data_IF_013759300155
#
_entry.id   IF_013759300155
#
_cell.length_a   1.000
_cell.length_b   1.000
_cell.length_c   1.000
_cell.angle_alpha   90.00
_cell.angle_beta   90.00
_cell.angle_gamma   90.00
#
_symmetry.space_group_name_H-M   'P 1'
#
loop_
_entity.id
_entity.type
_entity.pdbx_description
1 polymer ?
#
# COMPACT_ATOMS: atom_id res chain seq x y z
N UNK A 1 16.69 1.82 -34.74
CA UNK A 1 15.73 2.08 -34.84
C UNK A 1 15.43 2.43 -33.95
N UNK A 2 15.10 3.64 -33.53
CA UNK A 2 14.97 5.11 -32.98
C UNK A 2 13.28 4.99 -32.39
N UNK A 3 13.36 3.70 -31.47
CA UNK A 3 11.71 4.03 -31.50
C UNK A 3 11.35 4.89 -30.30
N UNK A 4 10.57 5.80 -31.21
CA UNK A 4 10.21 7.02 -29.99
C UNK A 4 9.77 6.77 -28.82
N UNK A 5 9.49 7.33 -27.90
CA UNK A 5 9.28 7.17 -26.16
C UNK A 5 7.57 6.95 -26.60
N UNK A 6 7.30 5.76 -25.99
CA UNK A 6 5.91 4.88 -25.82
C UNK A 6 4.96 6.00 -25.33
N UNK A 7 3.61 5.98 -25.99
CA UNK A 7 3.28 7.02 -25.24
C UNK A 7 2.78 6.01 -23.61
N UNK A 8 2.09 7.26 -22.79
CA UNK A 8 1.94 6.82 -20.97
C UNK A 8 0.44 7.08 -21.23
N UNK A 9 -0.50 5.91 -20.60
CA UNK A 9 -1.54 6.41 -19.49
C UNK A 9 -1.55 6.44 -18.80
N UNK A 10 -2.05 7.28 -17.66
CA UNK A 10 -1.99 7.34 -16.16
C UNK A 10 -2.97 7.23 -15.73
N UNK A 11 -3.12 6.31 -14.79
CA UNK A 11 -4.76 5.71 -14.17
C UNK A 11 -4.88 5.74 -13.00
N UNK A 12 -5.99 6.16 -12.89
CA UNK A 12 -5.80 7.04 -11.09
C UNK A 12 -7.64 7.02 -11.02
N UNK A 13 -7.60 6.14 -9.65
CA UNK A 13 -8.93 5.38 -9.20
C UNK A 13 -8.86 6.78 -8.13
N UNK A 14 -10.17 7.25 -8.22
CA UNK A 14 -10.80 8.47 -7.37
C UNK A 14 -11.81 8.58 -6.84
N UNK A 15 -12.08 8.39 -5.59
CA UNK A 15 -13.45 8.11 -4.53
C UNK A 15 -13.45 9.43 -3.12
N UNK A 16 -13.51 10.49 -3.11
CA UNK A 16 -13.97 11.57 -2.17
C UNK A 16 -12.38 11.96 -2.37
N UNK A 17 -11.38 12.63 -3.15
CA UNK A 17 -10.16 13.24 -3.25
C UNK A 17 -10.36 14.86 -3.89
N UNK A 18 -11.16 15.51 -3.05
CA UNK A 18 -11.63 17.13 -3.05
C UNK A 18 -10.35 17.48 -2.71
N UNK A 19 -9.93 17.45 -1.54
CA UNK A 19 -8.51 18.35 -1.22
C UNK A 19 -7.49 17.55 -2.06
N UNK A 20 -7.43 16.76 -2.44
CA UNK A 20 -5.74 16.19 -3.34
C UNK A 20 -6.06 15.85 -4.84
N UNK A 21 -7.17 15.89 -5.35
CA UNK A 21 -7.42 15.14 -6.61
C UNK A 21 -6.35 16.46 -7.80
N UNK A 22 -6.87 17.78 -7.36
CA UNK A 22 -6.30 18.56 -8.10
C UNK A 22 -4.69 18.96 -8.33
N UNK A 23 -4.13 18.95 -6.82
CA UNK A 23 -2.40 18.76 -7.13
C UNK A 23 -1.77 17.42 -7.20
N UNK A 24 -2.68 16.16 -7.57
CA UNK A 24 -1.95 14.84 -7.76
C UNK A 24 -2.41 14.62 -9.26
N UNK A 25 -3.27 15.33 -10.07
CA UNK A 25 -2.86 15.81 -11.23
C UNK A 25 -2.40 16.30 -11.56
N UNK A 26 -2.37 17.81 -11.62
CA UNK A 26 -0.93 18.48 -11.89
C UNK A 26 0.46 18.19 -11.85
N UNK A 27 0.80 18.02 -10.86
CA UNK A 27 1.89 16.94 -10.08
C UNK A 27 2.10 15.60 -11.36
N UNK A 28 1.11 15.35 -11.94
CA UNK A 28 1.61 13.92 -13.23
C UNK A 28 1.62 14.94 -14.61
N UNK A 29 0.66 15.78 -15.08
CA UNK A 29 0.94 16.75 -16.30
C UNK A 29 2.03 17.53 -16.02
N UNK A 30 2.56 18.23 -14.74
CA UNK A 30 3.62 18.51 -15.27
C UNK A 30 5.20 17.81 -14.91
N UNK A 31 5.30 16.88 -15.30
CA UNK A 31 5.89 15.68 -15.51
C UNK A 31 6.65 15.86 -17.07
N UNK A 32 8.23 15.81 -16.83
CA UNK A 32 8.72 16.11 -18.19
C UNK A 32 9.35 14.77 -18.65
N UNK A 33 8.42 14.36 -19.63
CA UNK A 33 7.77 13.26 -20.60
C UNK A 33 7.61 13.63 -22.05
N UNK A 34 9.28 12.71 -22.47
CA UNK A 34 9.20 13.47 -23.88
C UNK A 34 7.90 12.53 -25.20
N UNK A 35 7.13 11.42 -24.43
CA UNK A 35 6.12 10.78 -25.50
C UNK A 35 4.62 11.61 -24.82
N UNK A 36 3.89 10.92 -25.85
CA UNK A 36 2.45 11.18 -25.43
C UNK A 36 1.98 11.08 -23.81
N UNK A 37 1.22 12.06 -23.68
CA UNK A 37 0.71 11.69 -22.09
C UNK A 37 -0.67 11.70 -21.95
N UNK A 38 -1.72 10.95 -21.21
CA UNK A 38 -2.78 10.84 -20.71
C UNK A 38 -2.90 10.53 -19.47
N UNK A 39 -4.09 11.64 -18.68
CA UNK A 39 -4.52 11.32 -17.11
C UNK A 39 -6.11 10.42 -17.42
N UNK A 40 -5.96 9.56 -17.03
CA UNK A 40 -7.56 8.56 -16.92
C UNK A 40 -8.21 8.80 -15.64
N UNK A 41 -9.29 9.72 -15.24
CA UNK A 41 -9.44 9.29 -13.72
C UNK A 41 -11.10 8.29 -13.66
N UNK A 42 -10.98 7.47 -13.15
CA UNK A 42 -11.70 6.27 -13.11
C UNK A 42 -12.81 7.06 -11.77
N UNK A 43 -13.48 7.44 -11.47
CA UNK A 43 -14.52 8.57 -11.12
C UNK A 43 -15.69 7.64 -9.84
N UNK A 44 -15.13 7.30 -8.49
CA UNK A 44 -16.45 6.44 -8.23
C UNK A 44 -17.65 7.94 -7.61
N UNK A 45 -18.46 6.81 -7.25
CA UNK A 45 -19.66 7.88 -6.57
C UNK A 45 -19.47 8.83 -5.30
N UNK A 46 -18.78 9.99 -4.96
CA UNK A 46 -18.03 10.62 -4.49
C UNK A 46 -19.05 11.12 -3.92
N UNK A 47 -18.80 11.55 -2.35
CA UNK A 47 -20.22 12.43 -1.49
C UNK A 47 -19.49 13.86 -1.35
N UNK A 48 -18.43 14.33 -2.30
CA UNK A 48 -17.59 15.77 -2.06
C UNK A 48 -17.94 16.32 -3.33
N UNK A 49 -16.76 17.20 -3.49
CA UNK A 49 -16.88 17.97 -4.64
C UNK A 49 -15.85 17.30 -5.75
N UNK A 50 -15.87 15.92 -5.58
CA UNK A 50 -14.41 15.55 -6.44
C UNK A 50 -14.28 15.19 -8.28
N UNK A 51 -16.05 15.15 -8.11
CA UNK A 51 -16.80 14.90 -9.39
C UNK A 51 -16.56 16.33 -10.01
N UNK A 52 -16.65 17.42 -9.95
CA UNK A 52 -16.71 18.45 -10.18
C UNK A 52 -15.48 18.83 -10.61
N UNK A 53 -14.66 18.55 -9.26
CA UNK A 53 -13.45 19.06 -10.11
C UNK A 53 -12.61 17.86 -10.95
N UNK A 54 -12.95 16.92 -11.04
CA UNK A 54 -12.45 15.71 -12.57
C UNK A 54 -12.73 16.41 -13.81
N UNK A 55 -14.50 16.45 -13.39
CA UNK A 55 -15.15 17.00 -14.74
C UNK A 55 -14.39 18.27 -15.16
N UNK A 56 -14.30 19.53 -14.43
CA UNK A 56 -13.33 21.50 -14.78
C UNK A 56 -12.29 20.61 -15.21
N UNK A 57 -11.44 19.59 -14.72
CA UNK A 57 -10.00 19.14 -14.65
C UNK A 57 -10.03 18.82 -16.75
N UNK A 58 -11.02 17.99 -17.04
CA UNK A 58 -11.19 17.14 -18.15
C UNK A 58 -11.14 18.42 -19.23
N UNK A 59 -12.45 19.65 -19.04
CA UNK A 59 -12.40 20.58 -19.55
C UNK A 59 -11.38 21.23 -19.71
N UNK A 60 -10.51 21.77 -18.90
CA UNK A 60 -9.50 22.50 -19.39
C UNK A 60 -7.97 22.09 -19.99
N UNK A 61 -7.65 20.67 -19.73
CA UNK A 61 -6.69 20.08 -20.19
C UNK A 61 -7.22 18.68 -20.63
N UNK A 62 -7.07 18.76 -22.44
CA UNK A 62 -7.72 17.77 -23.36
C UNK A 62 -6.44 16.26 -23.17
N UNK A 63 -5.70 16.02 -22.38
CA UNK A 63 -4.98 15.01 -22.22
C UNK A 63 -5.74 14.70 -20.78
N UNK A 64 -6.61 15.24 -19.90
CA UNK A 64 -7.41 14.69 -18.58
C UNK A 64 -8.83 13.81 -19.54
N UNK A 65 -9.00 12.53 -19.19
CA UNK A 65 -10.20 12.40 -19.43
C UNK A 65 -10.93 11.57 -18.08
N UNK A 66 -12.04 11.58 -18.05
CA UNK A 66 -12.87 10.94 -17.22
C UNK A 66 -13.72 9.76 -17.37
N UNK A 67 -14.29 9.14 -16.52
CA UNK A 67 -14.73 7.58 -16.90
C UNK A 67 -15.18 7.22 -15.98
N UNK A 68 -16.34 6.69 -15.84
CA UNK A 68 -17.63 6.43 -14.42
C UNK A 68 -17.45 5.39 -13.60
N UNK A 69 -17.05 5.34 -12.08
CA UNK A 69 -16.96 3.90 -11.63
C UNK A 69 -18.14 3.77 -10.73
N UNK A 70 -18.76 3.38 -11.21
CA UNK A 70 -20.19 3.27 -10.57
C UNK A 70 -20.26 1.97 -9.31
N UNK A 71 -19.43 0.81 -9.02
CA UNK A 71 -18.85 -0.09 -8.19
C UNK A 71 -18.15 1.18 -6.98
N UNK A 72 -17.31 2.24 -7.16
CA UNK A 72 -16.94 2.91 -5.84
C UNK A 72 -15.59 1.95 -5.79
N UNK A 73 -14.99 1.37 -6.33
CA UNK A 73 -14.41 0.45 -5.72
C UNK A 73 -12.83 0.40 -6.60
N UNK A 74 -11.79 0.61 -5.87
CA UNK A 74 -10.48 0.72 -6.78
C UNK A 74 -10.15 -0.18 -8.15
N UNK A 75 -10.57 -1.59 -7.56
CA UNK A 75 -9.89 -2.90 -8.33
C UNK A 75 -10.63 -2.80 -9.72
N UNK A 76 -12.27 -2.00 -9.62
CA UNK A 76 -12.90 -1.52 -10.79
C UNK A 76 -12.35 -0.15 -11.65
N UNK A 77 -12.53 0.74 -10.83
CA UNK A 77 -11.93 1.67 -11.22
C UNK A 77 -10.56 1.47 -12.21
N UNK A 78 -9.42 0.91 -11.97
CA UNK A 78 -8.16 0.36 -11.90
C UNK A 78 -8.52 -0.34 -13.81
N UNK A 79 -9.22 -0.96 -13.82
CA UNK A 79 -10.21 -2.04 -14.94
C UNK A 79 -10.31 -0.94 -15.80
N UNK A 80 -11.29 -0.21 -15.43
CA UNK A 80 -11.91 0.98 -16.15
C UNK A 80 -11.18 1.72 -16.68
N UNK A 81 -10.24 2.58 -15.90
CA UNK A 81 -8.76 2.86 -16.43
C UNK A 81 -8.22 2.56 -17.42
N UNK A 82 -7.84 1.34 -17.33
CA UNK A 82 -6.95 0.51 -18.05
C UNK A 82 -7.45 0.50 -19.40
N UNK A 83 -8.64 -0.04 -19.74
CA UNK A 83 -9.48 -0.35 -20.70
C UNK A 83 -10.09 1.24 -21.72
N UNK A 84 -10.21 1.94 -20.69
CA UNK A 84 -10.50 3.45 -21.61
C UNK A 84 -8.90 3.96 -22.07
N UNK A 85 -8.02 3.74 -21.41
CA UNK A 85 -6.56 4.29 -21.99
C UNK A 85 -5.98 3.97 -23.62
N UNK A 86 -5.28 4.73 -23.86
CA UNK A 86 -4.81 4.91 -25.03
C UNK A 86 -3.67 4.27 -25.59
N UNK A 87 -2.76 4.11 -24.92
CA UNK A 87 -1.83 3.82 -24.76
C UNK A 87 -0.79 2.66 -24.31
N UNK A 88 0.09 2.38 -24.74
CA UNK A 88 0.77 0.49 -24.05
C UNK A 88 1.38 0.88 -22.74
N UNK A 89 1.59 1.64 -22.29
CA UNK A 89 2.70 1.80 -20.76
C UNK A 89 1.29 2.57 -20.01
N UNK A 90 0.64 1.97 -18.48
CA UNK A 90 0.03 1.74 -17.91
C UNK A 90 0.79 2.49 -16.31
N UNK A 91 0.82 3.62 -16.50
CA UNK A 91 0.78 4.41 -14.79
C UNK A 91 -0.20 4.72 -13.71
N UNK A 92 0.00 3.49 -12.62
CA UNK A 92 -1.11 3.60 -11.70
C UNK A 92 -1.01 5.12 -10.66
N UNK A 93 -1.40 5.55 -10.27
CA UNK A 93 -1.45 6.65 -9.14
C UNK A 93 -2.47 7.01 -8.98
N UNK A 94 -2.41 7.15 -6.89
CA UNK A 94 -3.77 7.31 -6.38
C UNK A 94 -4.29 7.96 -6.30
N UNK A 95 -5.31 9.07 -6.07
CA UNK A 95 -6.52 10.54 -6.48
C UNK A 95 -5.27 11.44 -5.63
N UNK A 96 -4.56 10.92 -4.49
CA UNK A 96 -3.77 11.70 -3.58
C UNK A 96 -2.56 11.54 -3.51
N UNK A 97 -1.84 10.49 -4.46
CA UNK A 97 -0.22 10.52 -4.81
C UNK A 97 0.48 11.24 -5.29
N UNK A 98 1.90 11.64 -4.92
CA UNK A 98 2.62 12.69 -5.67
C UNK A 98 3.33 12.22 -5.97
N UNK A 99 3.86 11.98 -7.56
CA UNK A 99 4.85 11.64 -8.31
C UNK A 99 6.70 12.57 -7.47
N UNK A 100 7.48 11.71 -7.77
CA UNK A 100 8.65 12.83 -7.96
C UNK A 100 9.07 13.19 -9.16
N UNK A 101 9.94 14.45 -9.36
CA UNK A 101 10.66 14.75 -10.60
C UNK A 101 10.85 13.86 -11.50
N UNK A 102 10.39 13.38 -12.71
CA UNK A 102 11.15 12.49 -13.79
C UNK A 102 10.66 11.38 -13.54
N UNK A 103 9.71 10.89 -12.67
CA UNK A 103 9.46 9.38 -12.15
C UNK A 103 8.89 8.75 -13.34
N UNK A 104 7.42 9.51 -14.44
CA UNK A 104 7.24 8.36 -15.31
C UNK A 104 8.09 7.92 -16.23
N UNK A 105 9.17 8.98 -16.92
CA UNK A 105 10.17 8.38 -17.99
C UNK A 105 11.47 7.89 -17.11
N UNK A 106 11.62 7.67 -15.72
CA UNK A 106 12.75 6.55 -14.97
C UNK A 106 11.65 5.28 -15.21
N UNK A 107 10.59 5.33 -14.92
CA UNK A 107 10.00 4.08 -14.74
C UNK A 107 9.85 3.56 -16.11
N UNK A 108 9.52 3.93 -17.10
CA UNK A 108 9.09 3.62 -18.40
C UNK A 108 11.10 3.28 -19.31
N UNK A 109 12.08 3.79 -19.00
CA UNK A 109 13.42 3.68 -19.18
C UNK A 109 13.03 2.21 -18.44
N UNK A 110 13.10 1.93 -17.29
CA UNK A 110 13.36 0.78 -16.72
C UNK A 110 12.25 -0.42 -17.24
N UNK A 111 10.96 -0.50 -17.52
CA UNK A 111 10.18 -1.27 -18.26
C UNK A 111 11.09 -1.60 -19.52
N UNK A 112 11.78 -0.98 -20.06
CA UNK A 112 12.39 -0.91 -21.10
C UNK A 112 14.10 -1.85 -21.25
N UNK A 113 14.73 -1.20 -20.11
CA UNK A 113 15.85 -1.54 -19.71
C UNK A 113 16.01 -3.27 -19.46
N UNK A 114 14.60 -3.66 -18.56
CA UNK A 114 14.57 -4.76 -17.70
C UNK A 114 14.31 -5.64 -18.01
N UNK A 115 12.86 -5.37 -19.20
CA UNK A 115 11.60 -6.13 -19.89
C UNK A 115 10.90 -6.47 -18.78
N UNK A 116 10.51 -6.21 -17.30
CA UNK A 116 9.78 -6.34 -16.50
C UNK A 116 8.14 -6.44 -17.29
N UNK A 117 7.24 -6.26 -16.52
CA UNK A 117 6.09 -6.56 -16.91
C UNK A 117 5.42 -5.30 -16.04
N UNK A 118 5.87 -4.74 -14.81
CA UNK A 118 5.60 -4.15 -14.07
C UNK A 118 7.04 -3.65 -13.54
N UNK A 119 7.33 -2.35 -13.48
CA UNK A 119 7.84 -1.23 -12.30
C UNK A 119 7.47 -0.97 -11.54
N UNK A 120 8.70 -0.16 -10.22
CA UNK A 120 7.88 0.36 -9.19
C UNK A 120 9.10 0.50 -8.17
N UNK A 121 8.24 1.50 -7.36
CA UNK A 121 9.59 1.89 -6.02
C UNK A 121 8.95 1.90 -4.77
N UNK A 122 9.70 3.20 -4.19
CA UNK A 122 9.33 3.25 -3.04
C UNK A 122 8.16 4.11 -2.97
N UNK A 123 7.66 3.56 -1.44
CA UNK A 123 6.17 4.28 -0.84
C UNK A 123 7.30 5.08 0.06
N UNK A 124 7.65 6.38 -0.38
CA UNK A 124 7.81 7.69 0.18
C UNK A 124 6.65 8.07 1.84
N UNK A 125 7.10 7.26 2.81
CA UNK A 125 6.12 7.54 3.98
C UNK A 125 6.45 9.18 4.54
N UNK A 126 5.64 10.52 4.50
CA UNK A 126 6.16 11.25 4.80
C UNK A 126 4.82 12.12 6.18
N UNK A 127 5.02 12.26 7.33
CA UNK A 127 4.04 12.96 8.54
C UNK A 127 4.78 14.33 8.19
N UNK A 128 3.43 15.01 8.48
CA UNK A 128 3.54 16.16 8.64
C UNK A 128 2.75 16.71 10.13
N UNK A 129 3.05 15.77 10.68
CA UNK A 129 2.40 15.82 12.31
C UNK A 129 3.39 14.84 13.75
N UNK A 130 3.86 15.06 14.70
CA UNK A 130 4.60 14.22 15.83
C UNK A 130 3.85 12.41 15.13
N UNK A 131 2.49 12.74 15.07
CA UNK A 131 1.78 11.11 14.95
C UNK A 131 1.85 10.23 13.86
N UNK A 132 2.10 11.11 12.74
CA UNK A 132 2.58 11.00 11.14
C UNK A 132 3.95 10.33 11.02
N UNK A 133 4.65 11.47 11.90
CA UNK A 133 6.33 11.04 11.57
C UNK A 133 6.37 9.25 12.45
N UNK A 134 5.71 9.17 13.24
CA UNK A 134 5.54 7.85 14.31
C UNK A 134 4.83 6.79 13.24
N UNK A 135 4.12 6.99 12.07
CA UNK A 135 3.58 6.37 11.35
C UNK A 135 4.71 5.62 10.43
N UNK A 136 5.12 6.99 9.99
CA UNK A 136 6.22 6.93 8.50
C UNK A 136 7.03 6.07 9.17
N UNK A 137 7.93 6.13 10.50
CA UNK A 137 8.75 5.35 10.77
C UNK A 137 8.23 4.17 10.97
N UNK A 138 7.26 3.88 11.57
CA UNK A 138 6.61 2.05 11.89
C UNK A 138 6.64 1.52 10.54
N UNK A 139 6.31 2.75 9.31
CA UNK A 139 6.30 1.79 7.95
C UNK A 139 8.25 1.54 7.10
N UNK A 140 8.15 2.26 7.64
CA UNK A 140 9.98 1.89 6.74
C UNK A 140 11.19 1.33 8.04
N UNK A 141 10.42 0.69 8.86
CA UNK A 141 11.09 -0.46 10.08
C UNK A 141 11.15 -1.79 10.18
N UNK A 142 12.03 -2.85 9.84
CA UNK A 142 11.59 -3.92 9.98
C UNK A 142 10.85 -4.49 11.32
N UNK A 143 10.87 -3.67 12.18
CA UNK A 143 10.23 -4.04 13.42
C UNK A 143 8.48 -3.45 13.11
N UNK A 144 8.46 -2.51 12.63
CA UNK A 144 6.77 -1.76 11.87
C UNK A 144 6.80 -3.06 10.35
N UNK A 145 5.94 -2.46 9.19
CA UNK A 145 5.91 -2.79 8.23
C UNK A 145 7.02 -3.40 6.73
N UNK A 146 8.26 -2.64 7.38
CA UNK A 146 9.62 -2.58 5.92
C UNK A 146 10.12 -4.12 6.23
N UNK A 147 9.38 -4.80 6.18
CA UNK A 147 10.04 -6.17 5.33
C UNK A 147 9.54 -6.39 3.95
N UNK A 148 8.98 -5.23 2.89
CA UNK A 148 9.38 -4.77 1.71
C UNK A 148 9.87 -3.81 1.26
N UNK A 149 10.67 -4.69 -0.39
CA UNK A 149 11.60 -3.58 -0.58
C UNK A 149 11.08 -2.10 -0.88
N UNK A 150 9.84 -2.08 -1.38
CA UNK A 150 9.34 -0.76 -1.25
C UNK A 150 8.47 0.04 0.14
N UNK A 151 8.99 -0.44 1.21
CA UNK A 151 8.68 0.24 2.31
C UNK A 151 10.68 0.76 2.71
N UNK A 152 11.54 0.06 2.36
CA UNK A 152 13.28 0.71 2.81
C UNK A 152 13.52 1.21 1.39
N UNK A 153 13.60 2.72 1.90
CA UNK A 153 14.64 3.43 1.03
C UNK A 153 15.62 3.23 0.76
N UNK A 154 16.42 2.67 1.18
CA UNK A 154 17.58 2.04 0.82
C UNK A 154 18.24 0.58 0.01
N UNK A 155 16.64 -0.12 -0.14
CA UNK A 155 16.54 -1.21 -0.86
C UNK A 155 17.39 -1.26 -2.48
N UNK A 156 18.03 -2.16 -2.95
CA UNK A 156 18.88 -2.00 -4.10
C UNK A 156 17.75 -2.31 -5.03
N UNK A 157 17.96 -1.44 -6.27
CA UNK A 157 17.29 -2.17 -7.29
C UNK A 157 17.17 -3.32 -7.65
N UNK A 158 16.24 -3.96 -8.37
CA UNK A 158 15.91 -5.71 -8.69
C UNK A 158 14.74 -6.12 -8.39
N UNK A 159 14.72 -7.42 -8.91
CA UNK A 159 13.54 -8.63 -9.06
C UNK A 159 12.65 -8.33 -7.51
N UNK A 160 11.51 -8.13 -7.92
CA UNK A 160 10.63 -7.58 -6.72
C UNK A 160 9.29 -8.90 -6.56
N UNK A 161 8.73 -9.17 -5.36
CA UNK A 161 6.98 -9.99 -5.10
C UNK A 161 6.14 -8.85 -5.49
N UNK A 162 6.54 -7.66 -5.22
CA UNK A 162 5.59 -6.57 -5.54
C UNK A 162 6.31 -4.89 -5.35
N UNK A 163 6.08 -4.21 -5.93
CA UNK A 163 5.81 -2.89 -5.76
C UNK A 163 5.17 -1.47 -5.65
N UNK A 164 5.11 -0.74 -5.24
CA UNK A 164 4.45 0.73 -4.67
C UNK A 164 3.86 1.22 -5.82
N UNK A 165 2.10 1.58 -6.20
CA UNK A 165 1.88 1.90 -7.71
C UNK A 165 2.74 1.55 -8.83
N UNK A 166 2.83 0.59 -9.34
CA UNK A 166 3.25 -0.07 -10.45
C UNK A 166 3.23 0.82 -11.86
N UNK A 167 4.08 0.25 -12.06
CA UNK A 167 4.14 0.82 -14.04
C UNK A 167 3.90 -0.71 -14.97
N UNK A 168 2.92 -0.14 -15.88
CA UNK A 168 3.08 -1.77 -16.26
C UNK A 168 2.73 -1.49 -17.89
N UNK A 169 3.42 -2.61 -18.82
CA UNK A 169 3.24 -3.04 -19.93
C UNK A 169 1.68 -3.31 -20.22
N UNK A 170 0.60 -2.72 -20.74
CA UNK A 170 -0.80 -2.55 -21.11
C UNK A 170 -0.92 -4.46 -21.19
N UNK A 171 -0.16 -4.83 -22.31
CA UNK A 171 -0.73 -5.98 -22.45
C UNK A 171 -0.22 -7.22 -21.29
N UNK A 172 0.70 -6.87 -20.80
CA UNK A 172 1.41 -7.92 -19.20
C UNK A 172 -0.18 -7.36 -18.57
N UNK A 173 -0.96 -6.10 -18.12
CA UNK A 173 -2.26 -6.70 -17.53
C UNK A 173 -3.33 -6.85 -18.26
N UNK A 174 -3.44 -7.15 -19.58
CA UNK A 174 -4.96 -7.94 -19.82
C UNK A 174 -4.78 -9.56 -20.27
N UNK A 175 -3.14 -9.56 -20.01
CA UNK A 175 -2.64 -11.69 -20.15
C UNK A 175 -3.02 -12.08 -18.97
N UNK A 176 -2.93 -11.68 -17.91
CA UNK A 176 -3.39 -11.82 -16.78
C UNK A 176 -4.81 -11.69 -16.09
N UNK A 177 -5.93 -10.79 -17.48
CA UNK A 177 -6.76 -10.48 -16.77
C UNK A 177 -7.33 -9.35 -15.88
N UNK A 178 -6.35 -8.20 -16.26
CA UNK A 178 -6.18 -7.15 -15.06
C UNK A 178 -6.91 -7.44 -13.73
N UNK A 179 -7.07 -6.27 -12.94
CA UNK A 179 -6.93 -6.70 -11.23
C UNK A 179 -8.38 -7.20 -11.10
N UNK A 180 -8.20 -8.57 -10.09
CA UNK A 180 -9.79 -9.31 -9.39
C UNK A 180 -9.96 -8.05 -8.74
N UNK A 181 -11.77 -8.05 -9.40
CA UNK A 181 -12.40 -6.78 -8.92
C UNK A 181 -13.30 -7.46 -7.29
N UNK A 182 -13.04 -8.70 -7.15
CA UNK A 182 -12.93 -9.59 -5.85
C UNK A 182 -12.25 -8.70 -4.36
N UNK A 183 -11.06 -8.50 -4.88
CA UNK A 183 -10.17 -8.05 -4.15
C UNK A 183 -10.33 -6.67 -3.72
N UNK A 184 -11.11 -5.90 -2.80
CA UNK A 184 -11.08 -4.19 -2.52
C UNK A 184 -9.81 -4.08 -1.92
N UNK A 185 -9.36 -5.03 -1.32
CA UNK A 185 -7.64 -4.39 -0.60
C UNK A 185 -6.57 -5.97 -1.15
N UNK A 186 -5.06 -5.32 -1.19
CA UNK A 186 -4.64 -6.39 -1.40
C UNK A 186 -4.47 -6.81 -3.23
N UNK A 187 -5.37 -5.42 -3.70
CA UNK A 187 -5.47 -5.96 -5.56
C UNK A 187 -3.93 -5.94 -6.15
N UNK A 188 -3.32 -5.04 -5.84
CA UNK A 188 -1.90 -4.95 -6.22
C UNK A 188 -0.83 -5.65 -6.02
N UNK A 189 -1.42 -6.33 -5.31
CA UNK A 189 0.10 -7.88 -4.55
C UNK A 189 -0.10 -9.17 -5.12
N UNK A 190 -1.86 -9.12 -5.34
CA UNK A 190 -2.98 -10.40 -6.08
C UNK A 190 -2.37 -10.08 -7.19
N UNK A 191 -2.55 -9.21 -8.29
CA UNK A 191 -2.21 -9.13 -9.43
C UNK A 191 -0.79 -9.44 -9.72
N UNK A 192 0.37 -8.74 -8.64
CA UNK A 192 1.84 -8.74 -8.82
C UNK A 192 1.92 -10.80 -8.57
N UNK A 193 1.37 -11.04 -8.03
CA UNK A 193 0.96 -12.42 -7.69
C UNK A 193 0.86 -13.63 -8.79
N UNK A 194 -0.02 -13.24 -9.86
CA UNK A 194 -0.36 -13.41 -10.92
C UNK A 194 0.54 -13.35 -12.28
N UNK A 195 1.32 -11.63 -12.37
CA UNK A 195 2.02 -11.89 -13.22
C UNK A 195 3.26 -12.68 -12.99
N UNK A 196 3.93 -12.80 -11.62
CA UNK A 196 4.70 -13.53 -11.36
C UNK A 196 4.73 -14.78 -11.31
N UNK A 197 3.61 -15.45 -11.41
CA UNK A 197 3.38 -17.24 -11.81
C UNK A 197 2.79 -17.09 -13.05
N UNK A 198 2.84 -16.47 -13.98
CA UNK A 198 2.88 -16.04 -15.56
C UNK A 198 3.90 -16.35 -15.74
N UNK A 199 5.16 -16.48 -14.93
CA UNK A 199 6.85 -16.46 -15.71
C UNK A 199 6.86 -15.06 -15.87
N UNK A 200 6.40 -13.58 -15.77
CA UNK A 200 7.05 -12.63 -15.99
C UNK A 200 7.62 -11.68 -14.81
N UNK A 201 8.84 -10.58 -14.58
CA UNK A 201 9.42 -10.32 -13.57
C UNK A 201 8.56 -9.32 -13.15
N UNK A 202 8.80 -8.37 -11.72
CA UNK A 202 8.71 -7.23 -11.23
C UNK A 202 9.49 -6.52 -10.72
N UNK A 203 9.68 -5.37 -11.27
CA UNK A 203 11.53 -4.54 -10.81
C UNK A 203 10.98 -3.80 -9.48
N UNK A 204 11.81 -3.73 -8.50
CA UNK A 204 12.03 -2.46 -7.65
C UNK A 204 13.29 -1.48 -7.74
N UNK A 205 12.73 -0.10 -8.45
CA UNK A 205 13.89 0.75 -8.07
C UNK A 205 13.48 1.78 -7.09
N UNK A 206 14.65 2.03 -6.34
CA UNK A 206 14.68 3.55 -5.19
C UNK A 206 14.81 4.69 -6.20
N UNK A 207 14.32 5.12 -7.76
CA UNK A 207 14.92 6.20 -7.98
C UNK A 207 13.72 6.22 -8.32
N UNK A 208 11.94 5.26 -8.24
CA UNK A 208 10.91 5.87 -8.44
C UNK A 208 10.53 5.96 -6.94
N UNK A 209 9.65 7.34 -6.06
CA UNK A 209 9.71 7.11 -5.21
C UNK A 209 8.20 8.19 -5.38
N UNK A 210 6.92 7.66 -4.51
CA UNK A 210 6.02 8.22 -4.55
C UNK A 210 5.69 8.69 -3.04
N UNK A 211 5.03 9.96 -2.73
CA UNK A 211 5.16 10.60 -1.43
C UNK A 211 3.53 10.06 -0.78
N UNK A 212 3.63 9.29 -0.14
CA UNK A 212 2.61 8.33 1.01
C UNK A 212 2.13 9.62 2.22
N UNK A 213 0.76 9.91 2.64
CA UNK A 213 0.46 10.64 3.83
C UNK A 213 0.15 9.33 4.53
N UNK A 214 0.75 8.82 5.99
CA UNK A 214 0.81 8.07 6.99
C UNK A 214 -1.01 8.52 7.49
N UNK A 215 -1.33 7.60 8.00
CA UNK A 215 -2.80 7.86 8.31
C UNK A 215 -2.41 8.99 9.74
N UNK A 216 -3.42 9.83 10.26
CA UNK A 216 -3.66 11.12 11.17
C UNK A 216 -3.75 10.73 12.32
N UNK A 217 -4.25 9.64 12.87
CA UNK A 217 -4.93 9.07 14.23
C UNK A 217 -4.54 7.44 13.99
N UNK A 218 -4.86 7.63 15.91
CA UNK A 218 -4.90 5.96 15.89
C UNK A 218 -5.99 5.15 16.06
N UNK A 219 -7.37 6.01 15.82
CA UNK A 219 -8.72 5.29 14.64
C UNK A 219 -8.15 4.92 13.43
N UNK A 220 -7.61 5.87 12.53
CA UNK A 220 -7.79 5.35 11.40
C UNK A 220 -6.56 4.16 11.10
N UNK A 221 -5.40 4.52 11.70
CA UNK A 221 -4.61 3.56 11.86
C UNK A 221 -4.74 2.05 11.76
N UNK A 222 -5.25 2.39 13.39
CA UNK A 222 -6.02 0.83 13.85
C UNK A 222 -6.92 -0.02 12.78
N UNK A 223 -8.17 1.18 12.33
CA UNK A 223 -8.91 0.38 11.68
C UNK A 223 -8.44 0.25 9.34
N UNK A 224 -7.24 0.78 9.56
CA UNK A 224 -6.37 0.45 8.31
C UNK A 224 -5.97 -0.90 8.28
N UNK A 225 -5.11 -1.08 9.67
CA UNK A 225 -4.41 -2.73 10.04
C UNK A 225 -4.98 -3.58 10.30
N UNK A 226 -6.09 -3.30 10.92
CA UNK A 226 -7.16 -4.31 11.08
C UNK A 226 -7.55 -4.67 9.65
N UNK A 227 -8.04 -3.86 8.82
CA UNK A 227 -8.52 -4.03 6.99
C UNK A 227 -7.02 -4.94 6.37
N UNK A 228 -6.29 -3.97 6.63
CA UNK A 228 -4.95 -5.20 6.46
C UNK A 228 -5.07 -6.59 6.32
N UNK A 229 -4.74 -7.02 7.79
CA UNK A 229 -4.71 -8.44 8.26
C UNK A 229 -5.91 -9.06 7.74
N UNK A 230 -7.32 -8.34 7.65
CA UNK A 230 -8.24 -9.46 7.01
C UNK A 230 -8.39 -9.49 5.40
N UNK A 231 -7.82 -8.89 4.54
CA UNK A 231 -7.60 -9.22 3.64
C UNK A 231 -6.17 -9.97 3.19
N UNK A 232 -5.23 -9.67 4.09
CA UNK A 232 -4.02 -10.68 4.12
C UNK A 232 -4.18 -12.16 4.89
N UNK A 233 -5.12 -12.31 5.46
CA UNK A 233 -5.78 -13.35 5.58
C UNK A 233 -6.34 -13.95 4.37
N UNK A 234 -7.33 -12.84 3.44
CA UNK A 234 -7.78 -13.92 2.36
C UNK A 234 -6.85 -14.24 1.11
N UNK A 235 -5.57 -13.60 0.89
CA UNK A 235 -5.07 -13.75 0.48
C UNK A 235 -3.82 -15.09 0.83
N UNK A 236 -3.58 -15.33 1.61
CA UNK A 236 -3.10 -16.46 2.27
C UNK A 236 -3.98 -17.98 1.49
N UNK A 237 -5.16 -17.40 2.01
CA UNK A 237 -6.47 -18.84 1.58
C UNK A 237 -6.01 -19.06 0.41
N UNK A 238 -6.57 -17.90 -0.82
CA UNK A 238 -6.78 -18.41 -2.17
C UNK A 238 -4.77 -18.51 -2.76
N UNK A 239 -4.12 -18.03 -2.13
CA UNK A 239 -3.03 -18.58 -2.33
C UNK A 239 -2.16 -18.81 -0.88
N UNK A 240 -1.74 -19.98 -0.97
CA UNK A 240 -1.45 -20.66 0.32
C UNK A 240 -0.20 -20.58 0.55
N UNK A 241 0.82 -20.96 -0.66
CA UNK A 241 2.28 -20.80 -0.87
C UNK A 241 2.72 -19.22 -0.70
N UNK A 242 1.99 -17.99 -0.51
CA UNK A 242 2.22 -16.51 0.27
C UNK A 242 2.51 -16.86 1.79
N UNK A 243 1.99 -17.84 2.15
CA UNK A 243 2.05 -17.40 3.88
C UNK A 243 3.57 -17.51 4.19
N UNK A 244 4.25 -16.90 4.42
CA UNK A 244 5.55 -16.79 5.49
C UNK A 244 5.71 -15.64 6.55
N UNK A 245 6.49 -15.65 7.65
CA UNK A 245 6.65 -15.33 9.15
C UNK A 245 6.06 -14.08 9.11
N UNK A 246 6.05 -12.95 8.04
CA UNK A 246 6.12 -11.68 8.23
C UNK A 246 4.75 -11.24 8.41
N UNK A 247 4.15 -12.35 7.63
CA UNK A 247 2.57 -12.21 7.48
C UNK A 247 1.89 -12.84 8.92
N UNK A 248 2.04 -13.96 9.22
CA UNK A 248 2.07 -14.27 10.21
C UNK A 248 2.62 -14.16 11.47
N UNK A 249 3.44 -13.36 11.98
CA UNK A 249 4.08 -12.85 12.89
C UNK A 249 2.82 -11.76 13.75
N UNK A 250 2.09 -11.00 13.39
CA UNK A 250 1.08 -10.23 14.19
C UNK A 250 -0.28 -10.92 14.44
N UNK A 251 -0.90 -11.84 13.76
CA UNK A 251 -1.56 -12.53 14.42
C UNK A 251 -1.11 -13.42 15.25
N UNK A 252 0.23 -14.19 15.77
CA UNK A 252 0.42 -14.88 16.42
C UNK A 252 0.85 -14.44 17.55
N UNK A 253 1.28 -13.10 17.57
CA UNK A 253 1.93 -12.30 18.86
C UNK A 253 0.51 -11.64 18.92
N UNK A 254 -0.30 -11.51 18.65
CA UNK A 254 -1.96 -10.72 18.77
C UNK A 254 -2.59 -12.05 19.94
N UNK A 255 -2.49 -13.10 19.24
CA UNK A 255 -3.18 -14.38 19.68
C UNK A 255 -2.37 -14.64 21.16
N UNK A 256 -1.31 -14.64 21.43
CA UNK A 256 -0.28 -15.01 22.23
C UNK A 256 -0.50 -13.96 23.26
N UNK A 257 -0.64 -12.64 23.51
CA UNK A 257 -0.63 -11.99 24.10
C UNK A 257 -2.17 -11.45 25.15
N UNK A 258 -3.61 -12.12 23.79
CA UNK A 258 -4.33 -12.39 24.64
C UNK A 258 -4.36 -13.23 25.17
N UNK A 259 -3.94 -14.98 24.87
CA UNK A 259 -3.61 -15.53 25.93
C UNK A 259 -3.16 -15.36 26.89
N UNK A 260 -1.85 -14.87 26.88
CA UNK A 260 -1.00 -14.60 27.92
C UNK A 260 -1.94 -14.16 28.95
N UNK A 261 -2.56 -13.03 28.40
CA UNK A 261 -3.43 -12.32 29.33
C UNK A 261 -4.21 -13.21 30.11
N UNK A 262 -4.94 -13.50 29.65
CA UNK A 262 -6.31 -14.31 30.41
C UNK A 262 -5.38 -15.50 30.97
N UNK A 263 -4.51 -15.83 30.49
CA UNK A 263 -4.28 -17.56 31.55
C UNK A 263 -3.70 -16.26 33.10
N UNK A 264 -2.77 -15.75 32.64
CA UNK A 264 -1.65 -14.66 33.55
C UNK A 264 -3.13 -14.04 34.58
N UNK A 265 -4.21 -13.53 34.31
CA UNK A 265 -5.39 -12.90 35.32
C UNK A 265 -5.37 -14.15 35.96
N UNK A 266 -6.28 -15.35 35.18
CA UNK A 266 -6.79 -16.58 35.90
C UNK A 266 -5.78 -17.23 36.90
N UNK A 267 -3.74 -17.13 37.00
CA UNK A 267 -3.05 -17.44 37.58
C UNK A 267 -2.83 -16.41 38.53
N UNK A 268 -3.17 -15.12 38.53
CA UNK A 268 -3.33 -14.22 39.57
C UNK A 268 -4.33 -14.43 40.74
N UNK A 269 -5.82 -14.93 39.69
CA UNK A 269 -6.86 -15.00 40.72
C UNK A 269 -6.90 -16.39 41.69
N UNK A 270 -6.40 -17.14 40.86
CA UNK A 270 -6.22 -18.81 41.82
C UNK A 270 -4.87 -19.09 42.35
N UNK A 271 -3.62 -18.24 42.64
CA UNK A 271 -3.09 -18.14 43.28
C UNK A 271 -2.09 -19.51 42.49
N UNK A 272 -2.35 -19.94 41.66
CA UNK A 272 -1.56 -20.80 40.22
C UNK A 272 0.08 -20.05 39.74
N UNK A 273 1.14 -20.85 40.29
CA UNK A 273 2.23 -19.98 39.74
C UNK A 273 2.50 -20.04 38.26
N UNK A 274 2.07 -21.32 37.67
CA UNK A 274 2.42 -22.08 36.12
C UNK A 274 1.46 -20.90 35.26
N UNK A 275 0.34 -20.90 35.86
CA UNK A 275 -0.49 -19.59 35.09
C UNK A 275 0.32 -18.32 35.16
N UNK A 276 0.43 -18.01 36.12
CA UNK A 276 1.27 -16.72 36.22
C UNK A 276 2.72 -16.59 35.30
N UNK A 277 3.28 -17.52 35.05
CA UNK A 277 3.99 -17.31 33.99
C UNK A 277 3.68 -17.04 32.73
N UNK A 278 2.42 -17.19 32.21
CA UNK A 278 1.96 -16.92 30.86
C UNK A 278 1.98 -15.10 30.43
N UNK A 279 1.88 -13.85 31.85
CA UNK A 279 2.22 -13.04 31.69
C UNK A 279 3.37 -12.59 30.96
N UNK A 280 4.73 -13.38 31.36
CA UNK A 280 5.87 -13.32 30.07
C UNK A 280 5.83 -13.03 28.50
N UNK A 281 4.08 -13.36 27.97
CA UNK A 281 4.18 -13.40 26.34
C UNK A 281 3.25 -11.50 26.23
N UNK A 282 2.58 -11.11 27.04
CA UNK A 282 2.91 -9.41 27.20
C UNK A 282 3.72 -8.89 27.39
N UNK A 283 4.56 -9.16 28.58
CA UNK A 283 5.76 -8.61 28.86
C UNK A 283 6.60 -8.48 28.00
N UNK A 284 6.83 -9.75 27.36
CA UNK A 284 7.86 -10.16 26.74
C UNK A 284 7.57 -8.97 25.04
N UNK A 285 6.03 -9.14 25.20
CA UNK A 285 6.05 -8.32 23.50
C UNK A 285 6.42 -6.69 23.98
N UNK A 286 6.10 -6.10 25.42
CA UNK A 286 6.01 -4.71 25.59
C UNK A 286 7.44 -4.86 25.58
N UNK A 287 8.49 -5.24 26.37
CA UNK A 287 10.01 -5.09 25.56
C UNK A 287 10.15 -4.81 24.61
N UNK A 288 10.06 -6.00 23.80
CA UNK A 288 10.05 -5.87 21.99
C UNK A 288 10.09 -4.36 21.63
N UNK A 289 8.76 -4.21 21.87
CA UNK A 289 8.74 -2.59 21.50
C UNK A 289 9.13 -1.76 21.83
N UNK A 290 9.23 -1.34 23.24
CA UNK A 290 9.59 -0.28 23.31
C UNK A 290 11.40 -0.04 23.40
N UNK A 291 12.00 -1.82 23.34
CA UNK A 291 13.43 -1.42 23.15
C UNK A 291 13.84 -1.39 21.38
N UNK A 292 12.82 -1.67 20.58
CA UNK A 292 12.84 -1.47 19.12
C UNK A 292 12.58 -0.26 18.86
N UNK A 293 11.58 0.47 19.94
CA UNK A 293 11.42 1.92 19.83
C UNK A 293 12.77 2.65 19.49
N UNK A 294 12.92 2.30 21.33
CA UNK A 294 14.04 3.29 21.56
C UNK A 294 15.06 3.44 20.03
N UNK A 295 15.78 1.98 19.63
CA UNK A 295 16.68 2.14 18.52
C UNK A 295 16.14 2.47 17.59
N UNK A 296 14.96 2.19 16.99
CA UNK A 296 14.39 3.33 15.64
C UNK A 296 15.09 4.10 15.58
N UNK A 297 14.11 5.22 16.84
CA UNK A 297 13.88 6.34 16.73
C UNK A 297 15.19 7.39 16.85
N UNK A 298 16.16 7.28 16.87
CA UNK A 298 17.26 7.70 16.94
C UNK A 298 17.37 8.98 16.16
N UNK A 299 16.97 9.57 14.71
CA UNK A 299 16.55 10.64 13.75
C UNK A 299 14.99 10.80 13.78
N UNK A 300 14.31 10.96 14.97
CA UNK A 300 12.71 11.29 14.95
C UNK A 300 12.54 12.33 16.20
N UNK A 301 12.01 13.18 15.66
CA UNK A 301 11.77 14.30 16.31
C UNK A 301 10.94 13.55 18.51
N UNK A 302 11.50 14.60 19.10
CA UNK A 302 11.21 13.66 20.60
C UNK A 302 9.96 13.51 20.71
N UNK A 303 8.48 14.04 19.94
CA UNK A 303 6.91 14.31 20.39
C UNK A 303 6.68 13.25 19.07
N UNK A 304 7.76 12.60 18.29
CA UNK A 304 7.53 10.93 17.50
C UNK A 304 7.78 10.21 18.42
N UNK A 305 8.86 10.27 18.92
CA UNK A 305 9.73 9.22 19.59
C UNK A 305 8.90 8.55 20.20
N UNK A 306 8.15 9.35 21.57
CA UNK A 306 7.19 9.24 22.40
C UNK A 306 6.03 8.13 22.22
N UNK A 307 5.52 8.67 20.83
CA UNK A 307 4.36 7.86 19.99
C UNK A 307 4.68 6.53 19.30
N UNK A 308 5.90 6.37 18.59
CA UNK A 308 6.42 4.77 18.08
C UNK A 308 6.09 4.06 19.23
N UNK A 309 6.10 3.52 20.23
CA UNK A 309 5.93 2.14 20.71
C UNK A 309 4.26 2.39 21.05
N UNK A 310 3.25 3.33 20.70
CA UNK A 310 2.14 3.20 20.65
C UNK A 310 1.66 2.91 19.11
N UNK A 311 2.18 3.49 18.41
CA UNK A 311 2.09 3.15 17.05
C UNK A 311 2.13 1.82 16.53
N UNK A 312 3.63 1.19 17.00
CA UNK A 312 3.96 -0.19 16.59
C UNK A 312 2.75 -1.15 17.29
N UNK A 313 2.74 -0.71 18.35
CA UNK A 313 1.18 -1.82 18.87
C UNK A 313 0.20 -1.44 18.61
N UNK A 314 -0.31 -0.57 18.14
CA UNK A 314 -1.34 -0.53 17.17
C UNK A 314 -1.50 -1.47 15.78
N UNK A 315 -0.59 -0.91 15.28
CA UNK A 315 0.08 -1.66 13.85
C UNK A 315 -0.29 -3.11 14.26
N UNK A 316 0.48 -3.65 14.68
CA UNK A 316 0.50 -5.13 14.83
C UNK A 316 -0.73 -6.01 15.57
N UNK A 317 -1.27 -5.28 16.67
CA UNK A 317 -2.10 -5.71 17.03
C UNK A 317 -3.51 -5.54 16.36
N UNK A 318 -4.24 -4.58 15.84
CA UNK A 318 -4.49 -4.43 14.96
C UNK A 318 -4.79 -4.87 13.39
N UNK A 319 -3.43 -5.45 12.67
CA UNK A 319 -3.49 -6.44 11.84
C UNK A 319 -4.04 -7.74 12.16
N UNK A 320 -3.21 -8.11 13.27
CA UNK A 320 -3.09 -9.00 14.14
C UNK A 320 -4.58 -9.72 14.34
N UNK A 321 -5.26 -9.09 15.28
CA UNK A 321 -6.67 -8.83 15.13
C UNK A 321 -7.57 -9.26 13.80
N UNK A 322 -7.55 -8.36 12.91
CA UNK A 322 -8.07 -8.05 11.57
C UNK A 322 -7.74 -9.86 10.57
N UNK A 323 -6.72 -9.92 10.94
CA UNK A 323 -6.28 -11.61 10.60
C UNK A 323 -6.60 -12.35 11.43
N UNK A 324 -6.99 -12.59 12.30
CA UNK A 324 -7.87 -13.80 13.31
C UNK A 324 -9.30 -13.58 12.99
N UNK A 325 -9.70 -12.54 12.81
CA UNK A 325 -11.21 -12.53 12.69
C UNK A 325 -11.60 -12.79 11.06
N UNK A 326 -10.73 -12.32 10.13
CA UNK A 326 -11.31 -12.23 8.49
C UNK A 326 -12.04 -12.06 8.35
N UNK A 327 -12.58 -12.00 6.56
CA UNK A 327 -13.41 -11.04 6.33
C UNK A 327 -14.73 -11.93 6.63
N UNK A 328 -16.01 -11.82 6.81
CA UNK A 328 -17.47 -12.25 6.62
C UNK A 328 -17.65 -12.82 4.98
N UNK A 329 -17.98 -14.09 5.57
CA UNK A 329 -18.94 -14.43 4.41
C UNK A 329 -19.86 -14.13 4.35
N UNK A 330 -20.49 -13.93 3.34
CA UNK A 330 -22.32 -14.47 3.22
C UNK A 330 -22.43 -15.49 3.63
N UNK A 331 -23.58 -15.78 4.18
CA UNK A 331 -23.87 -17.01 4.78
C UNK A 331 -24.26 -17.36 3.15
N UNK A 332 -24.01 -18.79 2.70
CA UNK A 332 -25.03 -19.08 1.22
C UNK A 332 -26.13 -19.96 1.67
#
# INVERSE_FOLDING_TARGET
VSAGWPGVSVVMPVLNEELHLEAAVSGVLTQEYPGELEVVLAVGRSKDATRAIADRLAAVDPRVRVVDNPASRTPHALNLGVAAARHDVIVRVDGHGMLTDGYIRRAVELLDETGAANVGGVMDAQGTSPFEEAVAAAYTTKLGLGGSSFHLAESQAGPAETVFLGVFWREALQAVGGFDETMHRAQDWELNHRLLASGRTIWFSPDLRVTYRPRSSVRALAKQMYDTGKWRREVIRRYPDTANVRYLAPPLATAAIAGGTLLGLAGSVTGSRLLRLAWAAPAGYAAVILGGSAVTSRSMSDAARVRLPLVLAVTHLSWGAGFLVGLRRPRS
#
